data_IF_112188475122
#
_entry.id   IF_112188475122
#
_cell.length_a   1.000
_cell.length_b   1.000
_cell.length_c   1.000
_cell.angle_alpha   90.00
_cell.angle_beta   90.00
_cell.angle_gamma   90.00
#
_symmetry.space_group_name_H-M   'P 1'
#
loop_
_entity.id
_entity.type
_entity.pdbx_description
1 polymer ?
#
# COMPACT_ATOMS: atom_id res chain seq x y z
N UNK A 1 51.63 -34.63 46.36
CA UNK A 1 50.53 -34.05 46.09
C UNK A 1 50.56 -32.69 45.41
N UNK A 2 50.93 -32.70 43.79
CA UNK A 2 50.42 -31.86 43.70
C UNK A 2 49.97 -31.63 42.17
N UNK A 3 48.71 -31.79 41.82
CA UNK A 3 47.88 -31.88 40.25
C UNK A 3 48.10 -30.81 39.72
N UNK A 4 48.56 -31.23 38.54
CA UNK A 4 49.17 -30.58 37.09
C UNK A 4 47.82 -30.60 36.36
N UNK A 5 46.72 -29.41 36.44
CA UNK A 5 45.66 -30.07 35.33
C UNK A 5 46.09 -29.03 33.72
N UNK A 6 46.57 -29.74 33.22
CA UNK A 6 46.52 -29.11 31.47
C UNK A 6 45.09 -28.68 30.87
N UNK A 7 45.51 -27.21 31.25
CA UNK A 7 44.10 -26.04 30.33
C UNK A 7 44.34 -26.22 29.01
N UNK A 8 43.28 -27.21 27.89
CA UNK A 8 43.31 -27.29 26.61
C UNK A 8 42.06 -27.98 26.16
N UNK A 9 40.77 -27.47 26.59
CA UNK A 9 39.36 -27.64 25.69
C UNK A 9 38.17 -26.95 25.95
N UNK A 10 38.43 -26.17 25.24
CA UNK A 10 37.44 -24.60 25.46
C UNK A 10 36.67 -25.03 24.10
N UNK A 11 35.69 -25.86 23.78
CA UNK A 11 34.67 -26.60 22.83
C UNK A 11 34.01 -25.40 22.01
N UNK A 12 34.33 -24.78 21.51
CA UNK A 12 33.24 -23.83 20.98
C UNK A 12 31.78 -24.05 20.87
N UNK A 13 31.19 -24.12 21.29
CA UNK A 13 29.38 -24.34 20.48
C UNK A 13 28.58 -23.07 20.16
N UNK A 14 29.05 -22.34 19.65
CA UNK A 14 28.18 -21.49 19.18
C UNK A 14 26.39 -21.86 18.61
N UNK A 15 25.62 -21.85 19.41
CA UNK A 15 24.61 -22.53 18.55
C UNK A 15 23.78 -21.25 18.09
N UNK A 16 23.95 -21.30 16.81
CA UNK A 16 23.01 -20.39 15.73
C UNK A 16 21.95 -21.14 15.71
N UNK A 17 21.64 -20.37 16.70
CA UNK A 17 19.61 -20.12 16.52
C UNK A 17 19.33 -20.01 15.45
N UNK A 18 19.22 -20.93 14.06
CA UNK A 18 18.58 -20.45 12.68
C UNK A 18 16.95 -19.95 12.96
N UNK A 19 16.98 -18.23 13.27
CA UNK A 19 15.50 -18.32 13.31
C UNK A 19 15.15 -18.09 11.70
N UNK A 20 14.43 -19.36 11.38
CA UNK A 20 13.97 -19.03 10.09
C UNK A 20 12.64 -18.18 10.18
N UNK A 21 13.01 -17.22 9.78
CA UNK A 21 11.45 -16.59 9.47
C UNK A 21 10.61 -16.65 8.39
N UNK A 22 9.91 -17.60 8.87
CA UNK A 22 9.10 -18.29 7.64
C UNK A 22 8.35 -17.06 7.55
N UNK A 23 8.32 -16.33 6.20
CA UNK A 23 7.37 -15.41 5.90
C UNK A 23 6.16 -15.95 5.79
N UNK A 24 5.34 -15.85 6.54
CA UNK A 24 4.19 -16.28 6.09
C UNK A 24 3.71 -15.34 5.08
N UNK A 25 3.54 -15.47 3.90
CA UNK A 25 3.13 -14.83 2.79
C UNK A 25 1.32 -15.74 2.95
N UNK A 26 0.85 -15.30 4.13
CA UNK A 26 -0.57 -15.25 4.29
C UNK A 26 -1.17 -14.59 3.43
N UNK A 27 -2.02 -14.99 2.28
CA UNK A 27 -3.19 -14.23 1.20
C UNK A 27 -3.54 -12.71 2.46
N UNK A 28 -3.24 -11.57 2.19
CA UNK A 28 -3.15 -10.41 2.75
C UNK A 28 -5.08 -9.74 2.16
N UNK A 29 -6.61 -11.15 2.64
CA UNK A 29 -7.43 -10.88 2.60
C UNK A 29 -8.21 -9.92 4.01
N UNK A 30 -7.32 -8.18 3.68
CA UNK A 30 -7.80 -7.41 4.28
C UNK A 30 -8.97 -6.92 3.59
N UNK A 31 -10.14 -6.43 4.21
CA UNK A 31 -11.58 -5.59 3.67
C UNK A 31 -11.35 -4.46 4.39
N UNK A 32 -11.39 -3.37 3.08
CA UNK A 32 -11.88 -1.87 3.75
C UNK A 32 -13.71 -1.92 3.94
N UNK A 33 -14.02 -1.84 5.39
CA UNK A 33 -15.21 -1.90 5.30
C UNK A 33 -15.42 -0.90 5.31
N UNK A 34 -16.69 0.52 4.98
CA UNK A 34 -17.18 1.34 5.26
C UNK A 34 -18.45 1.28 5.36
N UNK A 35 -19.22 2.34 6.59
CA UNK A 35 -20.26 2.61 7.30
C UNK A 35 -21.27 3.02 5.55
N UNK A 36 -22.28 2.49 5.88
CA UNK A 36 -23.40 3.19 4.37
C UNK A 36 -23.16 4.84 4.53
N UNK A 37 -23.40 5.85 5.37
CA UNK A 37 -23.18 7.15 5.46
C UNK A 37 -21.50 7.17 4.69
N UNK A 38 -20.69 6.37 4.77
CA UNK A 38 -19.28 6.38 4.51
C UNK A 38 -19.44 6.71 3.00
N UNK A 39 -20.09 5.85 2.28
CA UNK A 39 -19.73 5.97 0.55
C UNK A 39 -20.34 6.48 -0.63
N UNK A 40 -20.93 7.29 0.09
CA UNK A 40 -21.81 8.41 -0.35
C UNK A 40 -21.39 9.65 -1.73
N UNK A 41 -20.37 9.57 -1.65
CA UNK A 41 -19.80 10.68 -2.66
C UNK A 41 -20.83 10.53 -4.21
N UNK A 42 -21.18 11.58 -4.59
CA UNK A 42 -21.86 11.27 -6.24
C UNK A 42 -20.63 11.63 -7.11
N UNK A 43 -21.16 11.19 -8.57
CA UNK A 43 -19.46 11.24 -9.64
C UNK A 43 -19.72 12.94 -9.87
N UNK A 44 -18.25 12.85 -9.83
CA UNK A 44 -18.18 14.24 -10.04
C UNK A 44 -18.52 14.65 -11.59
N UNK A 45 -18.78 15.65 -11.96
CA UNK A 45 -19.91 16.29 -13.10
C UNK A 45 -18.44 16.44 -14.29
N UNK A 46 -17.66 16.88 -13.58
CA UNK A 46 -16.77 16.95 -15.06
C UNK A 46 -15.71 15.83 -15.29
N UNK A 47 -15.40 15.16 -16.39
CA UNK A 47 -14.53 13.87 -16.72
C UNK A 47 -13.36 14.71 -16.68
N UNK A 48 -12.37 14.88 -15.56
CA UNK A 48 -11.49 15.20 -16.29
C UNK A 48 -9.68 14.78 -15.53
N UNK A 49 -8.72 14.50 -16.30
CA UNK A 49 -7.74 13.81 -15.66
C UNK A 49 -7.26 14.16 -13.96
N UNK A 50 -7.15 13.25 -13.30
CA UNK A 50 -6.72 13.59 -11.89
C UNK A 50 -5.63 13.35 -11.59
N UNK A 51 -4.72 13.96 -11.34
CA UNK A 51 -3.18 13.88 -10.61
C UNK A 51 -3.07 13.60 -8.84
N UNK A 52 -2.60 12.75 -9.21
CA UNK A 52 -2.27 11.97 -7.36
C UNK A 52 -1.97 12.97 -6.35
N UNK A 53 -1.52 13.71 -6.83
CA UNK A 53 -0.64 14.87 -6.10
C UNK A 53 -1.67 15.60 -5.52
N UNK A 54 -2.72 15.90 -5.95
CA UNK A 54 -3.77 16.30 -5.84
C UNK A 54 -4.90 15.42 -4.29
N UNK A 55 -4.24 14.47 -4.63
CA UNK A 55 -5.43 13.54 -3.41
C UNK A 55 -4.63 13.81 -2.30
N UNK A 56 -3.54 14.24 -2.01
CA UNK A 56 -2.31 14.83 -0.79
C UNK A 56 -3.27 16.01 -0.02
N UNK A 57 -4.22 15.96 0.51
CA UNK A 57 -4.59 17.07 1.16
C UNK A 57 -5.89 16.60 2.68
N UNK A 58 -5.53 17.29 3.27
CA UNK A 58 -6.63 17.56 4.55
C UNK A 58 -8.30 17.33 3.99
N UNK A 59 -8.34 18.23 3.00
CA UNK A 59 -9.72 18.54 2.31
C UNK A 59 -10.51 17.24 2.12
N UNK A 60 -11.84 17.08 2.51
CA UNK A 60 -12.87 15.96 1.99
C UNK A 60 -12.91 16.31 0.75
N UNK A 61 -13.10 15.37 -0.24
CA UNK A 61 -13.61 15.62 -1.65
C UNK A 61 -14.99 15.63 -1.50
N UNK A 62 -15.57 16.55 -2.57
CA UNK A 62 -16.76 16.73 -2.22
C UNK A 62 -17.70 15.95 -3.84
N UNK A 63 -16.87 14.97 -4.62
CA UNK A 63 -17.23 13.81 -5.57
C UNK A 63 -16.05 13.22 -5.51
N UNK A 64 -16.52 11.50 -6.44
CA UNK A 64 -16.06 10.65 -6.61
C UNK A 64 -15.22 10.98 -7.97
N UNK A 65 -14.04 10.63 -8.24
CA UNK A 65 -13.42 10.87 -9.25
C UNK A 65 -13.78 9.35 -10.14
N UNK A 66 -14.77 8.88 -9.76
CA UNK A 66 -14.91 7.65 -10.88
C UNK A 66 -14.71 7.89 -12.55
N UNK A 67 -14.64 6.88 -13.50
CA UNK A 67 -14.57 6.54 -14.82
C UNK A 67 -13.28 7.78 -15.50
N UNK A 68 -12.82 8.60 -14.29
CA UNK A 68 -11.73 9.07 -14.66
C UNK A 68 -10.37 8.97 -14.44
N UNK A 69 -9.05 8.95 -15.59
CA UNK A 69 -7.83 9.13 -15.15
C UNK A 69 -7.29 9.37 -14.28
N UNK A 70 -6.62 8.62 -13.29
CA UNK A 70 -5.25 8.84 -12.46
C UNK A 70 -4.01 9.36 -13.32
N UNK A 71 -3.19 10.34 -13.22
CA UNK A 71 -2.17 11.04 -13.43
C UNK A 71 -1.10 10.86 -12.57
N UNK A 72 0.44 9.95 -12.73
CA UNK A 72 1.54 10.18 -11.40
C UNK A 72 2.17 10.55 -11.73
N UNK A 73 3.02 10.98 -11.19
CA UNK A 73 4.25 12.24 -11.52
C UNK A 73 5.35 11.87 -12.09
N UNK A 74 5.23 10.55 -12.95
CA UNK A 74 6.14 10.54 -14.23
C UNK A 74 5.10 10.23 -15.12
N UNK A 75 4.13 10.36 -15.70
CA UNK A 75 3.42 10.32 -16.42
C UNK A 75 2.66 9.24 -16.75
N UNK A 76 2.16 8.15 -16.09
CA UNK A 76 1.64 7.22 -16.06
C UNK A 76 0.09 7.35 -15.61
N UNK A 77 -0.61 6.62 -16.17
CA UNK A 77 -1.74 6.30 -16.08
C UNK A 77 -3.03 5.50 -15.90
N UNK A 78 -3.67 5.87 -14.87
CA UNK A 78 -4.78 4.60 -14.69
C UNK A 78 -6.07 4.97 -14.68
N UNK A 79 -6.59 4.22 -15.08
CA UNK A 79 -7.92 4.74 -15.83
C UNK A 79 -9.20 3.87 -14.37
N UNK A 80 -9.53 4.68 -14.03
CA UNK A 80 -10.69 4.44 -12.88
C UNK A 80 -11.90 3.77 -13.24
N UNK A 81 -12.49 2.84 -12.41
CA UNK A 81 -14.01 1.89 -13.35
C UNK A 81 -14.43 3.00 -13.15
N UNK A 82 -16.20 2.90 -13.81
CA UNK A 82 -17.02 3.68 -13.88
C UNK A 82 -18.13 3.33 -12.75
N UNK A 83 -17.64 2.30 -11.91
CA UNK A 83 -18.38 1.86 -11.05
C UNK A 83 -17.79 2.25 -9.78
N UNK A 84 -18.57 2.87 -8.58
CA UNK A 84 -17.68 3.32 -7.37
C UNK A 84 -17.34 2.09 -6.56
N UNK A 85 -16.25 2.54 -5.56
CA UNK A 85 -16.16 2.01 -4.65
C UNK A 85 -14.96 0.47 -5.05
N UNK A 86 -13.71 0.39 -4.15
CA UNK A 86 -12.83 -0.76 -4.35
C UNK A 86 -11.91 -0.21 -4.60
N UNK A 87 -11.06 -1.19 -5.24
CA UNK A 87 -9.48 -0.85 -5.71
C UNK A 87 -8.94 -1.58 -7.02
N UNK A 88 -7.79 -1.07 -7.41
CA UNK A 88 -7.16 -1.69 -8.15
C UNK A 88 -6.05 -1.35 -8.69
N UNK A 89 -5.00 -2.18 -9.10
CA UNK A 89 -3.38 -2.19 -9.46
C UNK A 89 -3.52 -2.00 -11.21
N UNK A 90 -2.32 -1.57 -11.35
CA UNK A 90 -1.66 -1.53 -12.90
C UNK A 90 0.09 -1.51 -12.66
N UNK A 91 0.83 -2.60 -13.29
CA UNK A 91 2.06 -2.55 -14.27
C UNK A 91 1.98 -1.08 -14.85
N UNK A 92 3.24 -0.41 -14.61
CA UNK A 92 3.88 0.79 -15.83
C UNK A 92 3.81 -0.60 -16.95
N UNK A 93 4.29 0.47 -17.93
CA UNK A 93 5.15 0.07 -18.87
C UNK A 93 6.17 -0.19 -19.46
N UNK A 94 7.30 0.36 -18.13
CA UNK A 94 8.20 0.27 -17.71
C UNK A 94 7.96 -0.50 -16.66
N UNK A 95 8.62 -1.77 -16.65
CA UNK A 95 8.48 -3.10 -15.43
C UNK A 95 8.76 -2.75 -14.21
N UNK A 96 9.20 -1.30 -13.97
CA UNK A 96 9.85 -0.83 -12.49
C UNK A 96 9.25 -0.09 -11.57
N UNK A 97 7.85 0.27 -12.16
CA UNK A 97 7.07 0.28 -11.13
C UNK A 97 5.52 -0.30 -11.41
N UNK A 98 5.19 -0.21 -10.04
CA UNK A 98 3.24 -0.63 -9.66
C UNK A 98 2.70 0.16 -9.27
N UNK A 99 1.31 0.78 -9.64
CA UNK A 99 0.45 1.47 -9.64
C UNK A 99 -0.89 1.17 -8.97
N UNK A 100 -1.12 1.38 -8.06
CA UNK A 100 -2.51 1.25 -7.18
C UNK A 100 -3.19 2.22 -6.61
N UNK A 101 -4.63 2.01 -6.36
CA UNK A 101 -5.47 2.84 -5.80
C UNK A 101 -6.73 2.01 -4.97
N UNK A 102 -7.02 2.74 -4.30
CA UNK A 102 -8.45 2.08 -3.31
C UNK A 102 -9.17 3.65 -3.07
N UNK A 103 -10.70 3.08 -3.61
CA UNK A 103 -11.69 3.96 -3.12
C UNK A 103 -12.08 3.85 -1.40
N UNK A 104 -11.73 5.16 -0.67
CA UNK A 104 -11.82 5.51 0.88
C UNK A 104 -13.17 6.32 0.92
N UNK A 105 -14.39 5.60 0.05
CA UNK A 105 -15.69 6.50 0.54
C UNK A 105 -15.38 7.67 0.48
N UNK A 106 -16.55 8.73 1.65
CA UNK A 106 -16.04 9.91 1.95
C UNK A 106 -14.81 10.28 1.85
N UNK A 107 -13.79 9.39 2.37
CA UNK A 107 -12.35 10.31 2.06
C UNK A 107 -11.72 10.50 1.28
N UNK A 108 -12.45 9.75 -0.08
CA UNK A 108 -11.66 10.02 -1.30
C UNK A 108 -11.12 8.65 -1.88
N UNK A 109 -9.86 9.11 -2.34
CA UNK A 109 -9.20 7.99 -2.95
C UNK A 109 -7.56 7.99 -2.19
N UNK A 110 -7.49 6.75 -2.14
CA UNK A 110 -5.71 6.61 -2.24
C UNK A 110 -5.42 6.11 -3.34
N UNK A 111 -4.06 6.68 -3.87
CA UNK A 111 -2.80 6.71 -5.25
C UNK A 111 -1.71 6.08 -4.76
N UNK A 112 -1.27 5.32 -4.90
CA UNK A 112 0.45 4.73 -4.65
C UNK A 112 0.88 4.41 -5.92
N UNK A 113 2.35 4.38 -5.64
CA UNK A 113 3.26 3.93 -7.11
C UNK A 113 4.06 3.57 -5.63
N UNK A 114 4.87 2.18 -6.29
CA UNK A 114 5.97 1.25 -5.83
C UNK A 114 7.06 0.51 -6.64
N UNK A 115 7.91 0.34 -6.13
CA UNK A 115 9.06 -0.20 -7.50
C UNK A 115 8.21 -1.81 -7.54
N UNK A 116 8.89 -2.14 -8.30
CA UNK A 116 8.56 -3.47 -8.33
C UNK A 116 9.14 -4.42 -7.63
N UNK A 117 10.09 -4.46 -7.12
CA UNK A 117 10.64 -5.01 -5.74
C UNK A 117 10.18 -4.27 -4.08
N UNK A 118 9.02 -4.07 -3.91
CA UNK A 118 8.32 -3.21 -3.09
C UNK A 118 8.88 -2.33 -2.19
N UNK A 119 10.43 -1.95 -2.98
CA UNK A 119 11.03 -0.83 -2.40
C UNK A 119 10.59 0.88 -2.84
N UNK A 120 10.73 1.25 -1.84
CA UNK A 120 10.59 2.93 -2.34
C UNK A 120 8.82 3.11 -2.33
N UNK A 121 7.98 2.53 -1.81
CA UNK A 121 6.33 2.99 -1.52
C UNK A 121 6.37 4.68 -1.89
N UNK A 122 5.86 5.14 -2.33
CA UNK A 122 5.09 6.67 -2.32
C UNK A 122 3.23 6.40 -2.26
N UNK A 123 2.98 7.52 -1.35
CA UNK A 123 1.45 7.48 -1.48
C UNK A 123 0.84 8.80 -1.42
N UNK A 124 -0.37 8.80 -2.37
CA UNK A 124 -1.21 10.13 -1.94
C UNK A 124 -2.87 9.78 -1.57
N UNK A 125 -3.38 10.69 -0.99
CA UNK A 125 -4.48 10.69 -0.41
C UNK A 125 -3.92 11.41 0.95
N UNK A 126 -6.02 11.68 1.51
CA UNK A 126 -6.09 12.65 2.87
C UNK A 126 -5.80 11.23 3.76
N UNK A 127 -5.12 12.01 5.31
CA UNK A 127 -4.54 11.06 5.91
C UNK A 127 -5.28 10.56 6.55
N UNK A 128 -6.71 10.65 6.78
CA UNK A 128 -7.54 9.65 7.20
C UNK A 128 -7.85 8.32 6.23
N UNK A 129 -8.12 8.93 5.04
CA UNK A 129 -8.15 7.58 3.89
C UNK A 129 -6.76 6.82 4.35
N UNK A 130 -5.92 7.49 3.73
CA UNK A 130 -4.55 6.53 4.31
C UNK A 130 -4.15 5.58 5.42
N UNK A 131 -5.31 5.79 6.98
CA UNK A 131 -5.00 5.57 7.83
C UNK A 131 -5.56 4.12 7.54
N UNK A 132 -6.85 4.20 7.19
CA UNK A 132 -7.82 3.11 6.68
C UNK A 132 -7.42 1.92 6.08
N UNK A 133 -6.67 2.87 5.15
CA UNK A 133 -6.29 1.90 4.00
C UNK A 133 -4.92 0.90 5.08
N UNK A 134 -4.41 1.77 5.62
CA UNK A 134 -3.00 0.74 6.12
C UNK A 134 -3.69 -0.43 7.32
N UNK A 135 -5.02 0.16 8.09
CA UNK A 135 -5.60 -0.78 8.91
C UNK A 135 -6.16 -1.74 8.47
N UNK A 136 -6.79 -1.80 7.01
CA UNK A 136 -7.39 -2.34 6.13
C UNK A 136 -6.16 -3.73 5.97
N UNK A 137 -5.51 -3.27 5.09
CA UNK A 137 -4.42 -3.39 4.06
C UNK A 137 -2.82 -3.91 4.73
N UNK A 138 -2.48 -3.23 5.50
CA UNK A 138 -1.02 -2.88 5.95
C UNK A 138 -0.68 -2.01 5.01
N UNK A 139 0.76 -1.67 5.68
CA UNK A 139 1.49 -0.33 5.28
C UNK A 139 2.26 -1.03 3.69
N UNK A 140 1.99 -2.22 3.54
CA UNK A 140 2.49 -2.44 1.66
C UNK A 140 1.76 -3.20 0.78
N UNK A 141 -0.25 -2.29 1.16
CA UNK A 141 -0.62 -2.58 0.58
C UNK A 141 -1.20 -2.72 -0.75
N UNK A 142 0.10 -1.73 -1.19
CA UNK A 142 0.10 -1.26 -2.97
C UNK A 142 1.45 -2.66 -3.63
N UNK A 143 1.53 -3.47 -2.72
CA UNK A 143 2.51 -4.46 -3.15
C UNK A 143 2.05 -5.73 -3.34
N UNK A 144 1.67 -6.49 -4.46
CA UNK A 144 0.82 -7.65 -4.47
C UNK A 144 2.07 -8.94 -3.87
#
# INVERSE_FOLDING_TARGET
MVLRIPVLCGLLVASSLSITACSQNGTRDGYLTLAANESTLSACPTAAPVAVEALDTDQLPTCDPVGQVLVFPDGEQVQLPEQQGGGGSSSSSTSEYLYAYESVGNWGLVAACVKADCSGLQEWGNPEALRRVHEAFGHDWACP
#
